data_IF_796992966573
#
_entry.id   IF_796992966573
#
_cell.length_a   1.000
_cell.length_b   1.000
_cell.length_c   1.000
_cell.angle_alpha   90.00
_cell.angle_beta   90.00
_cell.angle_gamma   90.00
#
_symmetry.space_group_name_H-M   'P 1'
#
loop_
_entity.id
_entity.type
_entity.pdbx_description
1 polymer ?
#
# COMPACT_ATOMS: atom_id res chain seq x y z
N UNK A 1 30.40 3.21 -7.87
CA UNK A 1 30.20 3.92 -9.26
C UNK A 1 29.34 3.13 -10.55
N UNK A 2 29.47 2.01 -10.97
CA UNK A 2 29.03 1.11 -11.87
C UNK A 2 27.24 1.54 -11.49
N UNK A 3 26.57 1.25 -10.53
CA UNK A 3 25.15 1.44 -10.02
C UNK A 3 24.91 3.31 -10.83
N UNK A 4 25.34 3.96 -10.53
CA UNK A 4 25.31 5.69 -10.51
C UNK A 4 24.71 5.76 -11.68
N UNK A 5 25.68 4.70 -12.99
CA UNK A 5 25.65 4.93 -14.63
C UNK A 5 23.89 4.49 -15.12
N UNK A 6 23.62 4.12 -13.93
CA UNK A 6 22.30 3.26 -14.47
C UNK A 6 20.70 4.19 -13.58
N UNK A 7 21.33 4.52 -12.91
CA UNK A 7 20.34 5.54 -11.81
C UNK A 7 18.87 6.18 -12.36
N UNK A 8 19.31 7.37 -13.40
CA UNK A 8 18.28 7.92 -14.01
C UNK A 8 16.96 7.32 -15.15
N UNK A 9 17.67 6.16 -15.74
CA UNK A 9 17.03 5.13 -16.41
C UNK A 9 16.09 4.46 -14.65
N UNK A 10 16.55 4.27 -14.39
CA UNK A 10 16.03 3.36 -12.74
C UNK A 10 14.62 4.14 -12.57
N UNK A 11 15.22 5.62 -12.50
CA UNK A 11 14.29 6.27 -11.54
C UNK A 11 12.77 6.66 -12.92
N UNK A 12 13.20 6.78 -13.92
CA UNK A 12 12.37 6.66 -15.22
C UNK A 12 11.28 6.08 -15.05
N UNK A 13 11.64 4.87 -14.93
CA UNK A 13 11.00 2.99 -15.24
C UNK A 13 10.29 3.22 -13.39
N UNK A 14 10.97 3.39 -12.62
CA UNK A 14 9.80 3.50 -11.46
C UNK A 14 8.65 4.82 -11.08
N UNK A 15 9.22 5.73 -11.86
CA UNK A 15 7.92 7.04 -12.06
C UNK A 15 7.17 6.46 -13.03
N UNK A 16 7.27 5.63 -14.16
CA UNK A 16 6.52 5.39 -15.11
C UNK A 16 5.25 4.25 -14.26
N UNK A 17 5.83 3.36 -13.40
CA UNK A 17 4.84 2.32 -12.79
C UNK A 17 4.66 3.44 -11.73
N UNK A 18 4.72 4.40 -11.04
CA UNK A 18 3.94 4.78 -9.91
C UNK A 18 2.94 5.74 -10.62
N UNK A 19 3.23 6.43 -11.61
CA UNK A 19 1.88 7.06 -12.74
C UNK A 19 0.90 6.36 -12.98
N UNK A 20 1.41 4.85 -13.66
CA UNK A 20 0.46 3.71 -14.07
C UNK A 20 -0.65 3.20 -12.72
N UNK A 21 0.23 2.98 -11.28
CA UNK A 21 -0.59 2.31 -10.50
C UNK A 21 -1.92 3.62 -9.75
N UNK A 22 -0.92 5.04 -10.12
CA UNK A 22 -2.18 6.30 -9.71
C UNK A 22 -3.20 6.36 -10.65
N UNK A 23 -2.94 6.14 -12.13
CA UNK A 23 -4.36 5.88 -13.12
C UNK A 23 -5.10 4.70 -13.30
N UNK A 24 -4.64 3.94 -12.46
CA UNK A 24 -5.43 2.48 -12.14
C UNK A 24 -6.15 2.15 -10.54
N UNK A 25 -5.64 3.16 -9.43
CA UNK A 25 -6.29 2.93 -8.27
C UNK A 25 -6.68 3.94 -7.74
N UNK A 26 -6.39 5.49 -8.15
CA UNK A 26 -6.87 6.52 -7.71
C UNK A 26 -8.54 6.58 -7.25
N UNK A 27 -9.47 5.93 -7.67
CA UNK A 27 -10.57 5.98 -7.15
C UNK A 27 -11.30 4.85 -6.99
N UNK A 28 -10.34 3.70 -6.02
CA UNK A 28 -10.79 2.78 -5.50
C UNK A 28 -11.19 3.32 -3.81
N UNK A 29 -12.78 3.39 -3.77
CA UNK A 29 -12.50 3.88 -2.14
C UNK A 29 -12.23 3.06 -1.10
N UNK A 30 -11.86 3.62 -0.66
CA UNK A 30 -10.73 2.87 0.99
C UNK A 30 -9.41 2.82 0.81
N UNK A 31 -9.18 3.13 -0.33
CA UNK A 31 -7.51 3.73 -0.95
C UNK A 31 -7.02 5.01 -0.73
N UNK A 32 -5.96 5.56 0.01
CA UNK A 32 -5.36 6.83 0.08
C UNK A 32 -4.33 6.28 -0.24
N UNK A 33 -3.30 6.86 -1.71
CA UNK A 33 -2.43 7.06 -1.71
C UNK A 33 -1.27 8.70 -1.92
N UNK A 34 -0.66 8.64 -1.27
CA UNK A 34 0.54 9.51 -1.46
C UNK A 34 0.55 10.13 -2.65
N UNK A 35 -0.01 11.48 -2.60
CA UNK A 35 0.17 12.34 -3.84
C UNK A 35 1.75 13.13 -3.84
N UNK A 36 2.45 13.48 -4.77
CA UNK A 36 3.35 14.00 -5.12
C UNK A 36 3.16 15.70 -4.71
N UNK A 37 3.76 16.45 -3.75
CA UNK A 37 3.68 17.91 -4.12
C UNK A 37 5.05 18.24 -4.98
N UNK A 38 4.83 19.16 -5.81
CA UNK A 38 5.06 20.20 -7.07
C UNK A 38 6.69 20.49 -6.66
N UNK A 39 7.17 20.74 -5.32
CA UNK A 39 7.95 20.75 -4.56
C UNK A 39 9.22 20.03 -4.49
N UNK A 40 9.49 18.80 -5.15
CA UNK A 40 10.03 17.27 -4.84
C UNK A 40 10.38 16.62 -6.07
N UNK A 41 11.61 16.17 -6.04
CA UNK A 41 11.89 15.40 -7.21
C UNK A 41 12.15 14.03 -6.45
N UNK A 42 11.16 13.34 -6.88
CA UNK A 42 10.84 12.05 -5.73
C UNK A 42 11.82 10.74 -6.72
N UNK A 43 12.38 9.67 -5.64
CA UNK A 43 13.28 9.00 -5.95
C UNK A 43 12.55 7.41 -6.69
N UNK A 44 11.07 7.81 -6.19
CA UNK A 44 9.87 6.59 -6.10
C UNK A 44 10.73 5.08 -5.47
N UNK A 45 11.03 5.12 -4.61
CA UNK A 45 11.36 3.86 -4.15
C UNK A 45 9.98 3.22 -3.45
N UNK A 46 8.99 3.50 -3.13
CA UNK A 46 8.24 2.88 -2.24
C UNK A 46 6.70 3.31 -2.97
N UNK A 47 5.66 2.44 -2.96
CA UNK A 47 4.17 3.04 -3.28
C UNK A 47 3.68 2.52 -2.22
N UNK A 48 3.83 3.27 -1.12
CA UNK A 48 2.49 3.41 0.21
C UNK A 48 1.27 3.80 -0.12
N UNK A 49 0.87 2.77 -0.05
CA UNK A 49 -1.32 2.69 0.00
C UNK A 49 -1.70 2.74 1.83
N UNK A 50 -2.66 4.03 1.67
CA UNK A 50 -3.78 3.76 3.38
C UNK A 50 -4.84 2.99 2.85
N UNK A 51 -5.16 1.71 3.84
CA UNK A 51 -6.30 0.68 3.22
C UNK A 51 -6.74 1.27 4.43
N UNK A 52 -8.09 1.61 4.54
CA UNK A 52 -9.27 2.23 5.41
C UNK A 52 -10.70 1.45 5.41
N UNK A 53 -11.31 1.57 6.34
CA UNK A 53 -12.36 0.74 6.34
C UNK A 53 -13.52 0.54 5.24
N UNK A 54 -13.64 1.55 4.33
CA UNK A 54 -14.12 1.71 3.28
C UNK A 54 -13.43 0.53 1.64
N UNK A 55 -12.50 0.01 2.01
CA UNK A 55 -12.21 -1.12 1.22
C UNK A 55 -12.34 -2.60 2.21
N UNK A 56 -12.71 -3.14 1.18
CA UNK A 56 -13.18 -4.59 1.18
C UNK A 56 -12.50 -5.35 2.58
N UNK A 57 -11.27 -5.23 2.18
CA UNK A 57 -10.24 -5.95 3.10
C UNK A 57 -9.24 -5.44 4.23
N UNK A 58 -8.79 -5.96 5.35
CA UNK A 58 -8.01 -5.12 5.98
C UNK A 58 -6.48 -5.10 4.88
N UNK A 59 -5.77 -4.28 5.57
CA UNK A 59 -4.13 -4.50 5.36
C UNK A 59 -3.50 -5.43 5.03
N UNK A 60 -4.03 -6.30 6.31
CA UNK A 60 -3.01 -7.63 6.55
C UNK A 60 -3.49 -8.53 5.63
N UNK A 61 -5.41 -8.73 5.26
CA UNK A 61 -6.37 -9.65 4.48
C UNK A 61 -5.89 -9.38 2.86
N UNK A 62 -5.25 -7.80 2.56
CA UNK A 62 -5.29 -7.64 1.58
C UNK A 62 -3.65 -8.12 1.33
N UNK A 63 -2.82 -7.92 2.30
CA UNK A 63 -1.37 -8.47 1.98
C UNK A 63 -1.45 -10.24 1.86
N UNK A 64 -2.04 -10.91 2.77
CA UNK A 64 -2.15 -12.51 2.47
C UNK A 64 -2.73 -12.53 0.66
N UNK A 65 -3.75 -11.72 0.41
CA UNK A 65 -4.36 -12.51 -0.97
C UNK A 65 -3.62 -11.94 -1.88
N UNK A 66 -2.72 -10.67 -1.51
CA UNK A 66 -1.36 -10.69 -2.65
C UNK A 66 -0.17 -11.92 -2.76
N UNK A 67 -0.15 -12.50 -1.35
CA UNK A 67 0.88 -13.57 -1.24
C UNK A 67 0.41 -14.43 -2.06
N UNK A 68 -0.60 -15.16 -1.91
CA UNK A 68 -1.81 -16.15 -2.66
C UNK A 68 -1.47 -16.24 -4.28
N UNK A 69 -1.27 -15.08 -4.68
CA UNK A 69 -0.71 -14.53 -6.16
C UNK A 69 0.28 -14.76 -6.52
N UNK A 70 1.31 -14.65 -5.12
CA UNK A 70 2.79 -14.78 -5.57
C UNK A 70 3.20 -13.13 -5.79
N UNK A 71 2.71 -12.06 -5.04
CA UNK A 71 2.90 -11.18 -5.49
C UNK A 71 3.10 -10.54 -3.85
N UNK A 72 4.69 -10.35 -3.87
CA UNK A 72 5.21 -9.43 -2.27
C UNK A 72 5.16 -8.09 -2.27
N UNK A 73 4.39 -7.81 -1.40
CA UNK A 73 4.03 -6.37 -0.96
C UNK A 73 4.82 -6.06 0.42
N UNK A 74 4.84 -5.06 0.90
CA UNK A 74 5.68 -4.86 2.35
C UNK A 74 4.71 -3.74 3.23
N UNK A 75 4.68 -4.80 4.28
CA UNK A 75 4.04 -4.23 5.67
C UNK A 75 4.80 -2.82 6.03
N UNK A 76 4.99 -1.82 5.78
CA UNK A 76 5.50 -0.66 5.70
C UNK A 76 6.02 -0.13 6.82
N UNK A 77 7.27 -0.34 8.03
CA UNK A 77 7.33 -0.39 8.87
C UNK A 77 6.62 -1.06 10.19
N UNK A 78 6.12 -2.42 10.18
CA UNK A 78 5.75 -3.38 10.76
C UNK A 78 6.54 -4.62 11.52
N UNK A 79 6.72 -4.95 12.16
CA UNK A 79 5.95 -4.34 13.73
C UNK A 79 7.10 -2.74 14.01
N UNK A 80 6.23 -1.79 14.37
CA UNK A 80 7.26 -0.47 15.16
C UNK A 80 8.20 -1.18 15.50
N UNK A 81 9.39 -0.27 15.65
CA UNK A 81 10.46 0.13 16.38
C UNK A 81 10.51 0.32 18.08
N UNK A 82 9.38 0.98 18.34
CA UNK A 82 8.59 1.33 19.61
C UNK A 82 8.31 -0.24 20.25
N UNK A 83 7.72 -1.05 19.38
CA UNK A 83 7.01 -2.33 20.21
C UNK A 83 8.04 -3.29 20.32
N UNK A 84 9.50 -3.10 19.66
CA UNK A 84 10.29 -4.04 19.72
C UNK A 84 10.67 -3.89 21.49
N UNK A 85 11.41 -5.71 21.65
CA UNK A 85 11.28 -6.04 23.15
C UNK A 85 12.89 -4.98 24.20
N UNK A 86 13.29 -4.28 23.03
CA UNK A 86 14.24 -3.38 23.75
C UNK A 86 14.09 -1.99 23.83
N UNK A 87 12.60 -1.60 23.36
CA UNK A 87 12.36 -0.31 22.96
C UNK A 87 10.82 -0.38 24.25
N UNK A 88 10.46 -1.33 23.61
CA UNK A 88 8.84 -1.37 24.32
C UNK A 88 8.50 -0.76 25.92
N UNK A 89 9.79 -0.51 26.72
CA UNK A 89 9.77 -0.14 27.70
C UNK A 89 10.23 1.02 28.53
N UNK A 90 10.65 1.72 27.14
CA UNK A 90 10.76 3.25 27.24
C UNK A 90 9.33 3.99 27.51
N UNK A 91 9.34 5.01 28.33
CA UNK A 91 7.81 6.11 28.17
C UNK A 91 7.48 6.55 26.68
N UNK A 92 8.93 7.00 26.03
CA UNK A 92 8.56 7.47 24.55
C UNK A 92 8.38 6.44 23.68
N UNK A 93 8.00 4.96 23.96
CA UNK A 93 7.37 4.34 23.22
C UNK A 93 6.44 3.55 23.09
N UNK A 94 5.65 4.45 24.43
CA UNK A 94 3.84 4.09 24.45
C UNK A 94 3.20 4.33 23.77
N UNK A 95 2.51 3.51 23.44
CA UNK A 95 1.21 3.83 22.29
C UNK A 95 0.41 5.37 22.11
N UNK A 96 0.38 5.57 23.60
CA UNK A 96 -0.12 6.79 23.71
C UNK A 96 0.70 7.82 23.10
N UNK A 97 1.51 8.06 23.45
CA UNK A 97 3.10 8.86 22.72
C UNK A 97 3.05 8.93 21.27
N UNK A 98 2.73 7.92 20.61
CA UNK A 98 2.70 7.67 18.99
C UNK A 98 1.23 6.92 18.30
N UNK A 99 0.30 7.89 18.42
CA UNK A 99 -0.62 7.76 17.54
C UNK A 99 -0.89 7.70 16.30
N UNK A 100 -0.29 8.44 15.95
CA UNK A 100 -0.35 8.67 14.44
C UNK A 100 0.81 7.32 13.58
N UNK A 101 1.50 6.92 14.55
CA UNK A 101 2.89 5.83 13.65
C UNK A 101 2.03 4.54 14.09
N UNK A 102 1.02 4.46 15.25
CA UNK A 102 0.68 3.54 15.39
C UNK A 102 -0.65 3.09 14.70
N UNK A 103 -0.99 3.82 14.39
CA UNK A 103 -2.45 4.15 13.25
C UNK A 103 -2.11 3.95 11.75
N UNK A 104 -0.75 4.57 11.22
CA UNK A 104 -0.71 4.36 10.27
C UNK A 104 0.03 2.70 10.12
N UNK A 105 0.85 2.04 11.16
CA UNK A 105 1.33 0.90 10.64
C UNK A 105 0.59 -0.04 10.50
N UNK A 106 -0.70 0.04 10.87
CA UNK A 106 -1.82 -0.84 11.12
C UNK A 106 -2.27 -0.73 9.85
N UNK A 107 -2.67 0.06 9.12
CA UNK A 107 -3.31 0.29 7.46
C UNK A 107 -2.21 0.30 6.62
N UNK A 108 -1.19 0.82 6.44
CA UNK A 108 -0.26 1.07 5.70
C UNK A 108 0.17 -0.31 4.62
N UNK A 109 -0.03 0.13 3.17
CA UNK A 109 0.82 -1.41 2.77
C UNK A 109 1.85 -0.94 1.60
N UNK A 110 3.10 -1.10 1.57
CA UNK A 110 3.71 -0.54 -0.15
C UNK A 110 3.56 -1.66 -1.55
N UNK A 111 2.94 -1.35 -2.06
CA UNK A 111 2.99 -2.19 -3.33
C UNK A 111 4.28 -2.31 -3.49
N UNK A 112 4.47 -3.46 -4.67
CA UNK A 112 5.96 -3.80 -5.50
C UNK A 112 6.23 -2.65 -6.33
N UNK A 113 7.47 -2.06 -6.41
CA UNK A 113 7.12 -0.93 -7.43
C UNK A 113 9.38 -1.45 -7.93
N UNK A 114 9.86 -1.57 -8.63
CA UNK A 114 11.43 -2.29 -8.94
C UNK A 114 11.48 -1.43 -10.15
N UNK A 115 12.64 -1.06 -10.99
CA UNK A 115 12.56 -0.59 -12.50
C UNK A 115 12.71 -1.90 -13.24
N UNK A 116 12.71 -2.86 -13.43
CA UNK A 116 12.78 -3.86 -14.13
C UNK A 116 10.86 -4.86 -13.99
N UNK A 117 10.34 -3.84 -13.33
CA UNK A 117 8.63 -4.36 -13.36
C UNK A 117 8.22 -4.41 -14.25
N UNK A 118 7.89 -5.35 -15.41
CA UNK A 118 6.92 -5.05 -16.31
C UNK A 118 5.47 -4.54 -16.29
N UNK A 119 5.06 -4.35 -17.94
CA UNK A 119 3.83 -4.16 -17.42
C UNK A 119 2.71 -5.56 -16.87
N UNK A 120 2.48 -6.71 -17.37
CA UNK A 120 2.00 -7.73 -17.14
C UNK A 120 2.24 -7.79 -15.57
N UNK A 121 3.23 -7.83 -14.97
CA UNK A 121 3.63 -8.34 -13.64
C UNK A 121 3.00 -7.06 -12.75
N UNK A 122 2.87 -5.61 -13.28
CA UNK A 122 2.28 -4.69 -12.46
C UNK A 122 0.64 -4.54 -12.54
N UNK A 123 0.17 -4.68 -13.69
CA UNK A 123 -1.19 -5.31 -14.24
C UNK A 123 -2.03 -6.61 -13.28
N UNK A 124 -0.81 -7.49 -12.59
CA UNK A 124 -1.20 -8.83 -11.58
C UNK A 124 -1.66 -8.25 -10.93
N UNK A 125 -0.76 -7.06 -9.68
CA UNK A 125 -0.96 -6.23 -9.02
C UNK A 125 -2.35 -5.29 -8.97
N UNK A 126 -2.34 -4.42 -9.57
CA UNK A 126 -3.70 -3.72 -10.05
C UNK A 126 -4.75 -4.35 -9.78
N UNK A 127 -5.02 -5.69 -10.85
CA UNK A 127 -6.29 -6.57 -11.00
C UNK A 127 -6.85 -7.47 -10.01
N UNK A 128 -5.60 -7.49 -8.56
CA UNK A 128 -5.79 -8.09 -7.46
C UNK A 128 -6.71 -7.22 -6.47
N UNK A 129 -6.08 -5.87 -6.62
CA UNK A 129 -6.60 -4.83 -5.82
C UNK A 129 -8.31 -4.76 -6.26
N UNK A 130 -8.33 -4.61 -7.49
CA UNK A 130 -9.58 -3.67 -8.14
C UNK A 130 -9.92 -5.18 -7.94
N UNK A 131 -10.25 -6.70 -8.33
CA UNK A 131 -11.16 -7.82 -7.82
C UNK A 131 -11.73 -7.46 -6.40
N UNK A 132 -11.39 -7.23 -5.63
CA UNK A 132 -11.71 -7.25 -4.19
C UNK A 132 -12.55 -6.05 -4.24
N UNK A 133 -12.18 -4.22 -4.63
CA UNK A 133 -13.03 -3.46 -4.74
C UNK A 133 -14.47 -3.85 -5.17
N UNK A 134 -14.30 -4.26 -6.14
CA UNK A 134 -15.73 -4.45 -7.20
C UNK A 134 -16.81 -5.36 -6.55
N UNK A 135 -16.46 -6.30 -5.52
CA UNK A 135 -17.57 -7.40 -4.72
C UNK A 135 -18.26 -6.46 -3.66
N UNK A 136 -18.03 -5.22 -3.29
CA UNK A 136 -18.83 -4.55 -2.85
C UNK A 136 -20.54 -4.47 -2.65
N UNK A 137 -20.67 -4.50 -4.25
CA UNK A 137 -22.49 -4.37 -4.66
C UNK A 137 -23.11 -5.14 -3.97
N UNK A 138 -22.81 -6.68 -4.02
CA UNK A 138 -23.84 -7.82 -3.72
C UNK A 138 -24.08 -8.10 -1.71
N UNK A 139 -23.14 -7.52 -1.32
CA UNK A 139 -23.52 -7.72 0.36
C UNK A 139 -24.11 -6.51 1.05
N UNK A 140 -23.87 -5.28 0.52
CA UNK A 140 -24.92 -4.50 0.94
C UNK A 140 -26.09 -4.36 0.61
N UNK A 141 -26.80 -5.07 -0.69
CA UNK A 141 -27.91 -5.25 -0.97
C UNK A 141 -28.68 -6.66 -0.41
N UNK A 142 -28.00 -8.11 0.40
CA UNK A 142 -28.40 -8.71 1.33
C UNK A 142 -28.93 -8.12 2.69
N UNK A 143 -28.19 -7.68 3.23
CA UNK A 143 -28.87 -6.86 4.49
C UNK A 143 -29.81 -5.64 4.55
N UNK A 144 -30.51 -5.19 3.50
CA UNK A 144 -31.26 -4.36 2.96
C UNK A 144 -32.86 -5.24 3.36
N UNK A 145 -32.43 -6.51 2.30
CA UNK A 145 -33.64 -7.54 2.45
C UNK A 145 -34.37 -8.41 3.77
N UNK A 146 -33.33 -7.96 4.78
CA UNK A 146 -33.91 -9.36 6.22
C UNK A 146 -33.93 -8.00 6.81
N UNK A 147 -34.23 -6.63 7.04
CA UNK A 147 -35.12 -5.99 8.32
C UNK A 147 -36.03 -5.01 7.77
N UNK A 148 -36.84 -5.48 6.40
CA UNK A 148 -37.98 -5.38 5.98
C UNK A 148 -39.43 -6.14 6.42
#
# INVERSE_FOLDING_TARGET
>A
LLQLQHIDSALLARRAIYERYCANLANIPGLTFYSRTEHFEWNHAYYPVLIDDAYPLTRDELYEALKEENIYSRRYFYPLISSFAMYRHLPSARPEHLPVANQLAEKILCLPIYPDMDEEEQMRVINVIQRYAVKQPELASVQRQQVA
#
